data_IF_328788990067
#
_entry.id   IF_328788990067
#
_cell.length_a   1.000
_cell.length_b   1.000
_cell.length_c   1.000
_cell.angle_alpha   90.00
_cell.angle_beta   90.00
_cell.angle_gamma   90.00
#
_symmetry.space_group_name_H-M   'P 1'
#
loop_
_entity.id
_entity.type
_entity.pdbx_description
1 polymer ?
#
# COMPACT_ATOMS: atom_id res chain seq x y z
N UNK A 1 -1.91 3.84 -17.13
CA UNK A 1 -1.74 4.65 -16.02
C UNK A 1 -2.80 4.15 -15.24
N UNK A 2 -3.94 4.41 -14.48
CA UNK A 2 -4.55 4.14 -13.38
C UNK A 2 -4.66 2.39 -13.66
N UNK A 3 -4.69 1.39 -14.58
CA UNK A 3 -4.91 0.14 -14.29
C UNK A 3 -3.16 -0.27 -14.08
N UNK A 4 -2.21 0.16 -14.88
CA UNK A 4 -0.91 0.14 -14.43
C UNK A 4 -0.46 0.50 -12.54
N UNK A 5 -1.10 1.48 -12.49
CA UNK A 5 -1.15 1.55 -10.58
C UNK A 5 -1.92 0.19 -9.64
N UNK A 6 -3.40 0.04 -10.53
CA UNK A 6 -3.89 -1.16 -10.04
C UNK A 6 -3.06 -2.62 -9.71
N UNK A 7 -2.49 -2.71 -11.26
CA UNK A 7 -1.56 -4.02 -11.63
C UNK A 7 -0.94 -4.18 -10.22
N UNK A 8 -0.19 -3.14 -9.97
CA UNK A 8 0.98 -3.22 -9.30
C UNK A 8 0.54 -2.94 -7.78
N UNK A 9 -0.08 -2.61 -7.45
CA UNK A 9 -1.33 -3.11 -5.89
C UNK A 9 -1.43 -4.00 -5.67
N UNK A 10 -2.38 -4.66 -6.92
CA UNK A 10 -2.84 -6.13 -6.83
C UNK A 10 -1.17 -7.03 -6.10
N UNK A 11 -0.37 -6.73 -7.48
CA UNK A 11 0.76 -7.52 -7.03
C UNK A 11 1.28 -8.10 -5.83
N UNK A 12 1.70 -5.95 -5.39
CA UNK A 12 1.88 -5.93 -3.79
C UNK A 12 1.14 -6.59 -2.87
N UNK A 13 -0.47 -6.59 -2.75
CA UNK A 13 -1.22 -7.78 -2.31
C UNK A 13 -0.88 -9.17 -2.07
N UNK A 14 -0.85 -9.36 -3.07
CA UNK A 14 -0.69 -10.99 -3.26
C UNK A 14 0.84 -11.27 -3.04
N UNK A 15 2.20 -10.53 -3.06
CA UNK A 15 3.60 -11.14 -2.80
C UNK A 15 3.22 -10.70 -1.12
N UNK A 16 2.86 -9.95 -0.49
CA UNK A 16 2.78 -9.89 0.93
C UNK A 16 1.90 -10.53 1.40
N UNK A 17 0.53 -11.40 1.36
CA UNK A 17 -0.22 -11.84 1.41
C UNK A 17 0.69 -13.46 1.47
N UNK A 18 1.14 -13.53 0.35
CA UNK A 18 2.30 -14.83 0.20
C UNK A 18 3.18 -15.47 1.59
N UNK A 19 3.98 -14.42 1.51
CA UNK A 19 5.62 -14.10 2.08
C UNK A 19 5.31 -13.46 3.82
N UNK A 20 4.07 -12.58 4.13
CA UNK A 20 4.17 -12.03 5.22
C UNK A 20 2.13 -11.73 5.43
N UNK A 21 1.72 -13.41 5.50
CA UNK A 21 0.24 -13.35 5.68
C UNK A 21 -0.63 -12.20 6.87
N UNK A 22 0.32 -12.12 8.09
CA UNK A 22 -0.19 -11.11 8.66
C UNK A 22 -0.75 -9.83 8.32
N UNK A 23 0.15 -8.82 7.18
CA UNK A 23 0.36 -8.07 6.66
C UNK A 23 -0.45 -7.71 5.50
N UNK A 24 -0.02 -8.95 4.91
CA UNK A 24 -1.15 -9.01 3.68
C UNK A 24 -2.98 -8.66 3.94
N UNK A 25 -3.11 -9.52 4.90
CA UNK A 25 -4.45 -10.10 4.98
C UNK A 25 -5.04 -8.38 5.58
N UNK A 26 -3.99 -7.59 6.50
CA UNK A 26 -4.75 -6.44 6.56
C UNK A 26 -4.83 -5.35 5.63
N UNK A 27 -3.79 -5.40 4.53
CA UNK A 27 -3.69 -4.69 3.42
C UNK A 27 -4.47 -4.99 2.73
N UNK A 28 -4.96 -6.14 2.39
CA UNK A 28 -6.67 -6.33 1.57
C UNK A 28 -7.80 -5.91 1.89
N UNK A 29 -8.31 -5.60 3.21
CA UNK A 29 -9.20 -5.54 4.04
C UNK A 29 -9.10 -3.82 3.90
N UNK A 30 -8.03 -3.10 4.09
CA UNK A 30 -8.30 -1.42 3.40
C UNK A 30 -8.50 -1.08 1.88
N UNK A 31 -8.76 0.23 1.65
CA UNK A 31 -9.59 0.50 0.60
C UNK A 31 -7.97 1.26 0.13
N UNK A 32 -7.80 1.20 -1.11
CA UNK A 32 -6.79 1.35 -1.57
C UNK A 32 -7.36 2.53 -2.82
N UNK A 33 -6.65 3.84 -2.72
CA UNK A 33 -6.84 4.97 -3.43
C UNK A 33 -5.64 6.09 -3.87
N UNK A 34 -5.24 6.17 -5.09
CA UNK A 34 -4.74 7.24 -5.28
C UNK A 34 -4.53 8.83 -4.86
N UNK A 35 -4.07 10.01 -4.14
CA UNK A 35 -4.47 11.02 -3.82
C UNK A 35 -2.96 11.61 -3.65
N UNK A 36 -2.80 11.99 -5.02
CA UNK A 36 -2.04 12.83 -5.38
C UNK A 36 -1.43 14.69 -4.62
N UNK A 37 -3.06 15.34 -3.98
CA UNK A 37 -3.01 16.27 -3.98
C UNK A 37 -2.34 16.52 -2.38
N UNK A 38 -2.90 15.62 -1.50
CA UNK A 38 -2.88 16.11 -0.15
C UNK A 38 -1.96 14.98 0.56
N UNK A 39 -1.33 13.85 -0.20
CA UNK A 39 -0.26 13.38 0.67
C UNK A 39 0.73 13.35 -0.46
N UNK A 40 2.13 13.59 0.03
CA UNK A 40 3.28 13.79 -0.71
C UNK A 40 4.41 11.82 -0.14
N UNK A 41 3.75 11.02 -0.19
CA UNK A 41 3.66 9.66 0.25
C UNK A 41 2.99 8.70 0.21
N UNK A 42 2.74 8.22 1.48
CA UNK A 42 1.18 7.35 1.65
C UNK A 42 0.77 7.64 3.32
N UNK A 43 -0.20 6.87 3.32
CA UNK A 43 -0.60 7.61 4.56
C UNK A 43 -2.24 6.58 4.87
N UNK A 44 -2.29 6.28 5.93
CA UNK A 44 -3.49 5.47 6.37
C UNK A 44 -4.29 6.05 7.83
N UNK A 45 -5.55 6.17 7.73
CA UNK A 45 -6.43 5.92 9.29
C UNK A 45 -6.90 4.89 9.36
N UNK A 46 -6.20 3.75 9.36
CA UNK A 46 -7.10 2.40 9.85
C UNK A 46 -8.38 2.33 8.78
N UNK A 47 -8.71 2.74 8.08
CA UNK A 47 -9.72 1.82 6.79
C UNK A 47 -9.10 1.70 5.24
N UNK A 48 -8.57 3.19 5.07
CA UNK A 48 -8.03 3.66 3.44
C UNK A 48 -6.20 3.55 4.07
N UNK A 49 -5.62 3.16 2.81
CA UNK A 49 -4.53 3.25 2.32
C UNK A 49 -4.31 4.43 1.15
N UNK A 50 -4.11 6.00 1.55
CA UNK A 50 -3.60 6.68 0.22
C UNK A 50 -2.58 6.62 -0.16
N UNK A 51 -2.11 6.65 -1.14
CA UNK A 51 -0.78 7.31 -1.73
C UNK A 51 -0.25 8.02 -3.00
N UNK A 52 0.27 8.68 -3.03
CA UNK A 52 0.97 9.51 -3.97
C UNK A 52 1.56 8.33 -5.07
N UNK A 53 0.98 8.94 -7.06
CA UNK A 53 1.35 7.64 -7.36
C UNK A 53 2.99 7.36 -7.73
N UNK A 54 3.56 8.81 -8.02
CA UNK A 54 4.49 8.99 -8.26
C UNK A 54 5.42 8.65 -7.26
N UNK A 55 5.20 8.80 -6.45
CA UNK A 55 5.92 8.66 -5.11
C UNK A 55 6.08 6.43 -5.28
N UNK A 56 5.00 6.01 -5.44
CA UNK A 56 4.95 4.57 -5.42
C UNK A 56 5.19 3.95 -6.19
N UNK A 57 5.48 4.63 -7.37
CA UNK A 57 6.07 4.11 -8.81
C UNK A 57 7.88 4.58 -8.88
N UNK A 58 8.33 5.29 -8.33
CA UNK A 58 9.62 5.54 -7.89
C UNK A 58 9.90 4.16 -7.01
N UNK A 59 9.20 3.96 -6.01
CA UNK A 59 9.62 2.58 -5.11
C UNK A 59 9.96 1.55 -6.16
N UNK A 60 11.07 0.61 -5.47
CA UNK A 60 11.17 -0.77 -6.50
C UNK A 60 10.57 -1.82 -5.14
N UNK A 61 10.07 -3.01 -5.88
CA UNK A 61 9.13 -4.03 -5.37
C UNK A 61 9.11 -4.32 -3.41
N UNK A 62 10.78 -4.95 -3.74
CA UNK A 62 11.03 -4.63 -1.81
C UNK A 62 10.46 -3.48 -0.96
N UNK A 63 10.62 -2.30 -1.90
CA UNK A 63 10.31 -1.05 -1.10
C UNK A 63 8.85 -0.92 -0.62
N UNK A 64 8.17 -0.97 -1.63
CA UNK A 64 6.60 -1.28 -1.59
C UNK A 64 5.86 -2.13 -0.85
N UNK A 65 6.30 -3.42 -0.91
CA UNK A 65 6.07 -4.35 0.28
C UNK A 65 6.19 -3.69 1.54
N UNK A 66 7.64 -3.07 1.69
CA UNK A 66 7.60 -2.52 3.41
C UNK A 66 7.08 -1.36 3.63
N UNK A 67 6.43 -0.66 2.27
CA UNK A 67 5.69 1.00 2.82
C UNK A 67 4.49 0.03 2.88
N UNK A 68 3.76 -1.12 2.21
CA UNK A 68 2.87 -1.42 3.12
C UNK A 68 2.53 -2.26 4.09
N UNK A 69 4.02 -2.32 4.78
CA UNK A 69 3.71 -3.38 6.17
C UNK A 69 3.71 -1.72 6.73
N UNK A 70 4.42 -0.86 6.78
CA UNK A 70 4.42 0.33 7.53
C UNK A 70 3.28 0.47 7.85
N UNK A 71 2.67 1.20 6.39
CA UNK A 71 1.36 1.79 6.88
C UNK A 71 0.44 0.62 7.17
N UNK A 72 0.16 -0.75 7.49
CA UNK A 72 -0.46 -1.60 8.15
C UNK A 72 -0.13 -1.75 9.24
N UNK A 73 1.05 -1.46 10.10
CA UNK A 73 1.70 -1.05 11.12
C UNK A 73 0.75 0.15 11.98
N UNK A 74 0.64 1.43 10.97
CA UNK A 74 -0.32 2.42 12.06
C UNK A 74 -1.94 1.77 11.96
N UNK A 75 -2.04 0.92 11.19
CA UNK A 75 -3.45 0.40 11.63
C UNK A 75 -3.61 -0.17 13.12
N UNK A 76 -2.86 -1.35 12.90
CA UNK A 76 -2.55 -2.13 14.04
C UNK A 76 -2.12 -1.92 15.42
N UNK A 77 -0.99 -0.90 15.32
CA UNK A 77 -0.23 -0.45 16.76
C UNK A 77 -0.27 0.70 17.38
N UNK A 78 -1.52 1.06 17.39
CA UNK A 78 -2.25 1.88 18.28
C UNK A 78 -2.45 1.47 19.30
#
# INVERSE_FOLDING_TARGET
MQNDIQNVIDKIKVVTLLHQPFFGTGASKLEWSVDNDLTQTACTNGKFIKFNSDFLMSLDQPKRIGLTVHEVMHVYGK
#
